data_IF_400593164197
#
_entry.id   IF_400593164197
#
_cell.length_a   1.000
_cell.length_b   1.000
_cell.length_c   1.000
_cell.angle_alpha   90.00
_cell.angle_beta   90.00
_cell.angle_gamma   90.00
#
_symmetry.space_group_name_H-M   'P 1'
#
loop_
_entity.id
_entity.type
_entity.pdbx_description
1 polymer ?
#
# COMPACT_ATOMS: atom_id res chain seq x y z
N UNK A 1 14.61 7.44 30.21
CA UNK A 1 14.76 7.81 31.96
C UNK A 1 13.67 7.89 32.79
N UNK A 2 13.74 7.47 33.67
CA UNK A 2 12.32 7.83 35.37
C UNK A 2 13.16 8.51 35.73
N UNK A 3 12.82 9.60 36.30
CA UNK A 3 13.24 10.57 37.67
C UNK A 3 12.30 9.58 38.61
N UNK A 4 13.20 9.50 40.26
CA UNK A 4 12.63 8.66 41.09
C UNK A 4 13.16 9.45 42.34
N UNK A 5 12.78 8.95 43.07
CA UNK A 5 13.18 9.67 45.01
C UNK A 5 14.86 9.76 45.24
N UNK A 6 14.88 8.26 44.53
CA UNK A 6 16.12 7.64 45.03
C UNK A 6 17.35 7.48 43.77
N UNK A 7 17.02 8.12 42.59
CA UNK A 7 18.02 8.61 41.72
C UNK A 7 17.09 8.39 40.35
N UNK A 8 17.79 8.43 38.69
CA UNK A 8 17.95 8.67 37.74
C UNK A 8 18.00 7.19 37.16
N UNK A 9 16.81 6.58 36.33
CA UNK A 9 17.07 5.00 36.27
C UNK A 9 16.43 5.23 34.66
N UNK A 10 16.98 4.17 34.15
CA UNK A 10 17.21 3.94 32.41
C UNK A 10 15.91 2.73 32.28
N UNK A 11 14.81 3.23 31.46
CA UNK A 11 13.45 2.17 31.29
C UNK A 11 13.83 2.31 29.83
N UNK A 12 13.74 0.95 29.10
CA UNK A 12 13.60 0.83 27.26
C UNK A 12 12.59 0.84 27.14
N UNK A 13 12.25 1.33 26.64
CA UNK A 13 10.58 1.12 25.65
C UNK A 13 10.81 -0.10 24.63
N UNK A 14 9.99 -1.47 25.18
CA UNK A 14 9.88 -2.53 24.16
C UNK A 14 8.13 -2.04 23.67
N UNK A 15 8.21 -3.04 22.37
CA UNK A 15 6.96 -2.65 21.69
C UNK A 15 6.08 -3.99 21.87
N UNK A 16 5.85 -4.22 23.09
CA UNK A 16 4.83 -4.82 23.74
C UNK A 16 4.80 -6.03 23.35
N UNK A 17 4.11 -6.89 22.53
CA UNK A 17 3.91 -8.52 22.31
C UNK A 17 4.90 -8.54 20.97
N UNK A 18 5.40 -7.68 20.49
CA UNK A 18 6.47 -7.78 19.67
C UNK A 18 7.87 -7.65 19.84
N UNK A 19 8.18 -7.18 20.83
CA UNK A 19 9.23 -6.91 21.11
C UNK A 19 10.40 -8.09 21.33
N UNK A 20 11.47 -8.61 20.38
CA UNK A 20 12.09 -9.78 20.17
C UNK A 20 13.29 -9.74 21.61
N UNK A 21 13.49 -8.46 22.37
CA UNK A 21 15.13 -7.99 23.43
C UNK A 21 14.44 -9.08 24.63
N UNK A 22 13.72 -9.73 25.08
CA UNK A 22 12.90 -10.79 26.37
C UNK A 22 13.08 -9.15 26.94
N UNK A 23 13.66 -8.04 27.21
CA UNK A 23 12.75 -7.05 28.41
C UNK A 23 11.36 -6.99 28.30
N UNK A 24 11.20 -7.29 29.71
CA UNK A 24 9.92 -6.90 30.03
C UNK A 24 9.54 -5.28 29.95
N UNK A 25 7.78 -5.10 30.03
CA UNK A 25 7.47 -3.60 29.70
C UNK A 25 7.75 -2.74 30.75
N UNK A 26 8.07 -3.66 31.65
CA UNK A 26 8.94 -2.96 33.13
C UNK A 26 9.72 -2.34 33.47
N UNK A 27 11.01 -3.42 32.38
CA UNK A 27 12.10 -3.03 32.88
C UNK A 27 12.75 -1.98 33.14
N UNK A 28 13.58 -1.96 34.11
CA UNK A 28 14.37 -0.87 34.75
C UNK A 28 15.80 -0.86 35.53
N UNK A 29 16.79 -0.10 34.80
CA UNK A 29 17.84 -0.20 35.03
C UNK A 29 18.63 0.62 35.72
N UNK A 30 19.12 0.25 37.16
CA UNK A 30 20.06 1.85 37.74
C UNK A 30 21.25 1.71 36.66
N UNK A 31 21.38 2.97 36.52
CA UNK A 31 22.67 3.63 36.08
C UNK A 31 23.75 3.82 37.18
N UNK A 32 24.83 3.39 36.92
CA UNK A 32 26.12 3.69 37.76
C UNK A 32 25.70 5.14 38.47
N UNK A 33 25.85 5.95 39.01
CA UNK A 33 25.18 7.03 40.00
C UNK A 33 26.19 7.60 39.44
N UNK A 34 25.96 9.21 38.42
CA UNK A 34 26.40 9.90 38.03
C UNK A 34 25.95 11.18 38.04
N UNK A 35 25.09 11.28 39.52
CA UNK A 35 24.11 12.51 39.68
C UNK A 35 23.78 12.58 41.65
N UNK A 36 23.41 13.17 42.16
CA UNK A 36 22.93 12.77 43.66
C UNK A 36 21.92 11.23 44.05
N UNK A 37 22.62 10.70 45.16
CA UNK A 37 22.05 9.61 45.50
C UNK A 37 20.50 9.92 45.69
N UNK A 38 19.96 11.49 46.18
CA UNK A 38 18.52 11.60 46.33
C UNK A 38 18.02 12.98 45.42
N UNK A 39 16.93 12.58 44.51
CA UNK A 39 16.97 13.66 43.55
C UNK A 39 16.24 14.98 44.40
N UNK A 40 16.27 16.16 44.31
CA UNK A 40 15.55 17.68 44.46
C UNK A 40 14.52 17.39 43.76
N UNK A 41 13.79 16.80 44.05
CA UNK A 41 12.51 16.66 43.55
C UNK A 41 11.46 17.37 44.76
N UNK A 42 10.70 18.22 44.11
CA UNK A 42 9.59 18.94 44.90
C UNK A 42 8.48 18.15 45.33
N UNK A 43 7.92 17.63 46.19
CA UNK A 43 7.05 17.02 46.66
C UNK A 43 5.56 17.46 46.28
N UNK A 44 4.45 17.38 45.47
CA UNK A 44 2.96 17.90 45.43
C UNK A 44 3.27 19.64 45.25
N UNK A 45 4.58 19.79 44.05
CA UNK A 45 4.85 20.98 43.69
C UNK A 45 5.25 20.53 41.74
N UNK A 46 5.24 21.62 41.24
CA UNK A 46 5.96 21.36 39.52
C UNK A 46 7.26 21.59 39.74
N UNK A 47 7.70 20.20 39.35
CA UNK A 47 9.31 20.50 38.99
C UNK A 47 9.79 20.51 37.83
N UNK A 48 11.12 21.54 37.43
CA UNK A 48 11.42 21.84 36.42
C UNK A 48 12.60 21.16 35.78
N UNK A 49 11.90 20.32 34.80
CA UNK A 49 13.20 19.70 34.48
C UNK A 49 13.73 20.35 32.88
N UNK A 50 15.45 20.14 32.58
CA UNK A 50 15.76 20.45 31.50
C UNK A 50 16.65 19.30 31.17
N UNK A 51 16.32 18.73 29.95
CA UNK A 51 17.13 17.36 29.32
C UNK A 51 18.02 18.57 28.15
N UNK A 52 19.34 18.01 27.81
CA UNK A 52 20.38 18.82 27.35
C UNK A 52 21.27 17.54 26.06
N UNK A 53 20.86 17.96 25.13
CA UNK A 53 21.96 16.55 24.61
C UNK A 53 22.82 17.96 23.44
N UNK A 54 24.35 17.42 23.75
CA UNK A 54 25.31 18.82 23.32
C UNK A 54 26.30 17.83 22.44
N UNK A 55 26.61 17.70 21.61
CA UNK A 55 27.21 16.52 20.75
C UNK A 55 26.54 14.87 21.36
N UNK A 56 27.40 14.47 22.18
CA UNK A 56 27.23 12.52 22.54
C UNK A 56 27.15 12.75 24.30
N UNK A 57 26.57 14.25 24.91
CA UNK A 57 26.52 14.26 26.13
C UNK A 57 24.94 14.55 26.58
N UNK A 58 25.00 13.41 26.87
CA UNK A 58 22.84 13.94 27.85
C UNK A 58 23.20 14.46 29.14
N UNK A 59 22.94 14.95 29.39
CA UNK A 59 22.71 15.86 30.30
C UNK A 59 21.22 16.21 30.74
N UNK A 60 20.76 16.02 32.17
CA UNK A 60 19.31 15.94 32.64
C UNK A 60 19.70 16.65 33.90
N UNK A 61 18.86 18.32 34.18
CA UNK A 61 18.81 18.92 35.18
C UNK A 61 17.54 19.10 35.75
N UNK A 62 17.65 18.72 36.88
CA UNK A 62 15.82 18.88 37.56
C UNK A 62 16.40 19.73 38.81
N UNK A 63 15.14 21.00 38.86
CA UNK A 63 15.33 22.35 39.79
C UNK A 63 16.29 23.10 39.84
N UNK A 64 17.40 23.00 38.57
CA UNK A 64 18.15 23.92 38.54
C UNK A 64 19.38 22.96 38.91
N UNK A 65 19.43 21.83 39.72
CA UNK A 65 20.43 21.14 39.57
C UNK A 65 20.55 19.84 38.50
N UNK A 66 22.00 19.83 38.29
CA UNK A 66 22.72 18.64 37.43
C UNK A 66 22.27 17.03 38.18
N UNK A 67 21.58 16.73 38.01
CA UNK A 67 21.23 15.18 38.05
C UNK A 67 21.50 14.15 37.74
N UNK A 68 22.08 13.91 36.45
CA UNK A 68 22.44 13.16 35.29
C UNK A 68 23.07 13.15 34.18
N UNK A 69 24.52 12.81 33.86
CA UNK A 69 24.96 13.22 32.82
C UNK A 69 26.04 11.50 32.24
N UNK A 70 25.54 11.58 31.03
CA UNK A 70 25.91 10.28 30.51
C UNK A 70 26.67 10.46 28.73
N UNK A 71 27.55 9.78 28.38
CA UNK A 71 27.99 10.11 27.02
C UNK A 71 26.91 8.85 26.66
N UNK A 72 25.93 9.21 24.90
CA UNK A 72 25.00 8.59 24.58
C UNK A 72 25.83 8.23 23.28
N UNK A 73 25.72 6.56 22.51
CA UNK A 73 26.21 6.12 21.47
C UNK A 73 25.73 7.11 20.62
N UNK A 74 26.68 7.22 19.47
CA UNK A 74 26.71 7.67 18.22
C UNK A 74 25.18 7.51 17.15
N UNK A 75 24.43 5.92 17.92
CA UNK A 75 23.96 5.27 17.30
C UNK A 75 22.05 5.47 17.77
N UNK A 76 22.14 6.51 18.85
CA UNK A 76 21.21 6.29 19.63
C UNK A 76 20.17 7.39 18.85
N UNK A 77 18.97 6.84 18.72
CA UNK A 77 17.94 7.84 18.50
C UNK A 77 18.46 9.28 19.47
N UNK A 78 17.95 10.55 18.46
CA UNK A 78 18.26 11.70 19.08
C UNK A 78 16.69 12.13 19.69
N UNK A 79 15.25 11.29 18.90
CA UNK A 79 14.41 11.61 19.27
C UNK A 79 13.54 12.15 20.88
N UNK A 80 12.87 13.10 21.08
CA UNK A 80 12.53 13.19 22.45
C UNK A 80 11.19 12.78 22.66
N UNK A 81 10.66 11.87 23.77
CA UNK A 81 9.46 11.99 24.13
C UNK A 81 9.04 12.02 25.02
N UNK A 82 7.43 12.49 25.73
CA UNK A 82 7.17 11.92 27.24
C UNK A 82 6.73 10.68 27.62
N UNK A 83 6.66 9.85 28.57
CA UNK A 83 6.27 8.54 29.07
C UNK A 83 5.96 8.92 30.19
N UNK A 84 4.41 7.82 30.26
CA UNK A 84 4.31 7.53 31.50
C UNK A 84 3.49 5.98 31.85
N UNK A 85 3.28 5.25 32.33
CA UNK A 85 2.47 4.31 32.35
C UNK A 85 1.13 4.61 32.84
N UNK A 86 0.22 3.76 31.91
CA UNK A 86 -1.43 4.42 31.33
C UNK A 86 -2.25 3.31 32.67
N UNK A 87 -1.64 2.78 33.77
CA UNK A 87 -2.35 2.00 34.65
C UNK A 87 -1.73 2.56 36.16
N UNK A 88 -0.83 2.43 36.09
CA UNK A 88 -0.03 3.10 37.46
C UNK A 88 -0.09 4.96 37.92
N UNK A 89 -0.19 5.77 36.88
CA UNK A 89 0.75 7.09 37.02
C UNK A 89 -0.30 7.97 35.93
N UNK A 90 -0.82 8.88 36.75
CA UNK A 90 -1.08 10.21 36.22
C UNK A 90 -0.22 11.13 36.17
N UNK A 91 0.51 11.61 34.55
CA UNK A 91 1.67 12.71 34.63
C UNK A 91 0.84 13.93 34.02
N UNK A 92 1.33 14.87 34.62
CA UNK A 92 1.09 16.72 34.00
C UNK A 92 2.60 17.21 33.59
N UNK A 93 2.14 18.03 32.47
CA UNK A 93 3.70 18.45 31.78
C UNK A 93 2.80 19.34 31.65
N UNK A 94 3.59 20.91 31.90
CA UNK A 94 3.23 22.08 30.98
C UNK A 94 4.28 22.82 30.93
N UNK A 95 4.17 24.03 29.60
CA UNK A 95 5.56 24.85 29.94
C UNK A 95 6.67 24.04 28.78
N UNK A 96 6.14 23.06 27.96
CA UNK A 96 7.29 22.25 27.11
C UNK A 96 7.66 23.41 26.07
N UNK A 97 9.17 23.24 26.30
CA UNK A 97 9.87 24.67 25.21
C UNK A 97 11.06 23.27 24.75
N UNK A 98 11.31 23.04 23.49
CA UNK A 98 11.98 22.81 22.82
C UNK A 98 12.77 23.93 21.81
N UNK A 99 14.05 23.27 21.52
CA UNK A 99 15.18 24.63 21.13
C UNK A 99 16.30 23.74 20.91
N UNK A 100 17.12 23.76 19.65
CA UNK A 100 18.49 23.25 18.94
C UNK A 100 18.75 24.15 17.51
N UNK A 101 19.64 24.11 17.00
CA UNK A 101 20.11 23.64 15.93
C UNK A 101 19.94 23.11 14.65
N UNK A 102 18.37 23.08 14.45
CA UNK A 102 17.55 22.57 13.93
C UNK A 102 17.95 22.82 12.34
N UNK A 103 18.05 21.95 11.31
CA UNK A 103 18.30 22.01 10.14
C UNK A 103 16.87 22.93 9.63
N UNK A 104 17.71 24.45 8.86
CA UNK A 104 16.97 25.33 8.65
C UNK A 104 15.98 25.32 6.88
N UNK A 105 16.55 24.18 6.34
CA UNK A 105 16.48 23.84 4.91
C UNK A 105 16.28 21.92 5.11
N UNK A 106 15.04 21.95 4.75
CA UNK A 106 14.69 20.18 4.34
C UNK A 106 15.87 19.72 3.45
N UNK A 107 16.49 18.60 3.47
CA UNK A 107 17.23 17.97 2.26
C UNK A 107 15.81 17.85 1.15
N UNK A 108 16.64 17.69 -0.72
CA UNK A 108 15.91 17.19 -1.38
C UNK A 108 14.58 16.23 -0.92
N UNK A 109 13.69 16.74 -1.88
CA UNK A 109 12.23 15.03 -1.63
C UNK A 109 13.04 13.74 -1.97
N UNK A 110 13.93 13.80 -2.82
CA UNK A 110 14.51 12.53 -3.11
C UNK A 110 15.11 12.18 -1.88
N UNK A 111 15.81 12.61 -1.35
CA UNK A 111 16.54 12.12 0.14
C UNK A 111 15.68 12.26 1.36
N UNK A 112 14.60 12.88 1.35
CA UNK A 112 13.71 12.57 2.76
C UNK A 112 13.04 11.53 2.89
N UNK A 113 13.82 10.35 3.44
CA UNK A 113 13.04 9.02 3.90
C UNK A 113 11.39 8.95 4.00
N UNK A 114 11.13 9.81 4.65
CA UNK A 114 9.45 10.18 5.25
C UNK A 114 8.59 11.19 4.37
N UNK A 115 9.30 11.68 3.57
CA UNK A 115 8.23 12.46 2.66
C UNK A 115 8.24 12.10 1.36
N UNK A 116 8.57 10.54 0.92
CA UNK A 116 7.38 10.29 0.06
C UNK A 116 6.76 9.22 0.48
N UNK A 117 5.41 9.73 0.53
CA UNK A 117 4.24 8.30 0.75
C UNK A 117 4.66 6.78 -0.23
N UNK A 118 3.68 5.79 0.35
CA UNK A 118 3.80 4.39 -0.06
C UNK A 118 4.06 4.49 -1.84
N UNK A 119 3.50 5.31 -2.35
CA UNK A 119 3.14 5.49 -3.82
C UNK A 119 4.83 5.59 -4.50
N UNK A 120 5.50 6.13 -3.52
CA UNK A 120 7.22 6.27 -4.19
C UNK A 120 7.77 4.85 -3.76
N UNK A 121 7.10 4.09 -2.92
CA UNK A 121 7.98 2.47 -3.10
C UNK A 121 7.50 1.91 -4.17
N UNK A 122 6.32 2.04 -5.05
CA UNK A 122 6.12 1.26 -5.78
C UNK A 122 6.71 2.25 -7.40
N UNK A 123 6.96 3.19 -7.36
CA UNK A 123 8.25 3.90 -8.27
C UNK A 123 9.12 2.77 -8.91
N UNK A 124 8.94 2.22 -10.20
CA UNK A 124 10.67 1.58 -10.42
C UNK A 124 11.11 2.63 -12.10
N UNK A 125 12.58 3.07 -11.79
CA UNK A 125 13.10 3.18 -12.96
C UNK A 125 12.58 2.99 -14.40
N UNK A 126 12.61 3.71 -15.17
CA UNK A 126 12.29 2.81 -16.46
C UNK A 126 13.30 1.52 -16.97
N UNK A 127 14.85 2.18 -16.61
CA UNK A 127 15.91 1.59 -17.23
C UNK A 127 16.02 -0.10 -16.33
N UNK A 128 15.21 -0.21 -15.28
CA UNK A 128 15.20 -1.69 -14.63
C UNK A 128 13.88 -2.15 -15.09
N UNK A 129 13.09 -2.22 -15.97
CA UNK A 129 12.28 -2.49 -17.13
C UNK A 129 11.86 -2.25 -18.31
N UNK A 130 13.29 -3.22 -18.91
CA UNK A 130 13.13 -2.86 -20.33
C UNK A 130 12.69 -3.49 -21.03
N UNK A 131 11.44 -3.97 -21.08
CA UNK A 131 11.45 -4.76 -21.27
C UNK A 131 9.19 -4.22 -21.57
N UNK A 132 8.68 -3.86 -22.95
CA UNK A 132 7.41 -2.82 -23.07
C UNK A 132 6.47 -3.57 -23.92
N UNK A 133 5.47 -3.70 -23.74
CA UNK A 133 4.42 -4.03 -25.02
C UNK A 133 3.05 -3.13 -24.91
N UNK A 134 2.83 -2.12 -25.77
CA UNK A 134 2.03 -1.27 -25.54
C UNK A 134 0.72 -1.53 -26.67
N UNK A 135 -0.95 -1.59 -26.45
CA UNK A 135 -1.99 -1.51 -26.71
C UNK A 135 -2.38 -0.74 -26.80
N UNK A 136 -2.46 0.24 -27.89
CA UNK A 136 -3.62 1.29 -27.84
C UNK A 136 -5.02 0.58 -28.59
N UNK A 137 -5.87 0.65 -28.17
CA UNK A 137 -7.35 0.00 -28.25
C UNK A 137 -8.34 1.33 -29.40
N UNK A 138 -7.89 2.46 -29.53
CA UNK A 138 -8.52 3.55 -30.06
C UNK A 138 -8.07 3.18 -31.75
N UNK A 139 -9.25 3.78 -32.39
CA UNK A 139 -9.00 3.72 -33.75
C UNK A 139 -9.00 2.56 -34.35
N UNK A 140 -10.30 2.05 -33.43
CA UNK A 140 -10.63 0.01 -33.97
C UNK A 140 -9.57 -0.73 -34.06
N UNK A 141 -8.32 -0.05 -33.48
CA UNK A 141 -7.14 -1.16 -33.43
C UNK A 141 -7.27 -2.49 -32.14
N UNK A 142 -7.42 -3.44 -33.15
CA UNK A 142 -7.31 -4.64 -32.13
C UNK A 142 -6.97 -5.73 -32.82
N UNK A 143 -5.71 -6.47 -32.67
CA UNK A 143 -5.39 -7.49 -33.22
C UNK A 143 -5.83 -8.96 -32.43
N UNK A 144 -6.79 -9.65 -33.06
CA UNK A 144 -7.36 -10.99 -32.28
C UNK A 144 -6.29 -12.11 -31.88
N UNK A 145 -5.03 -11.86 -33.29
CA UNK A 145 -3.91 -12.94 -32.56
C UNK A 145 -2.77 -12.66 -31.70
N UNK A 146 -2.51 -11.61 -31.45
CA UNK A 146 -2.06 -10.99 -29.90
C UNK A 146 -2.46 -11.27 -28.85
N UNK A 147 -4.19 -11.51 -28.76
CA UNK A 147 -4.73 -11.72 -27.59
C UNK A 147 -5.28 -12.80 -27.30
N UNK A 148 -5.76 -13.95 -26.15
CA UNK A 148 -6.72 -14.85 -26.42
C UNK A 148 -7.98 -14.40 -25.50
N UNK A 149 -9.13 -15.18 -25.67
CA UNK A 149 -10.21 -14.75 -25.29
C UNK A 149 -10.32 -15.36 -23.48
N UNK A 150 -10.96 -14.55 -22.37
CA UNK A 150 -10.47 -15.10 -21.19
C UNK A 150 -12.15 -16.35 -21.03
N UNK A 151 -10.83 -17.44 -20.31
CA UNK A 151 -11.81 -18.99 -20.43
C UNK A 151 -12.65 -19.39 -21.69
N UNK A 152 -13.03 -18.76 -22.48
CA UNK A 152 -13.84 -19.60 -23.33
C UNK A 152 -13.44 -18.40 -24.57
N UNK A 153 -13.80 -19.18 -26.25
CA UNK A 153 -13.67 -18.24 -27.29
C UNK A 153 -15.33 -17.54 -27.95
N UNK A 154 -15.80 -18.26 -26.89
CA UNK A 154 -17.85 -17.19 -27.04
C UNK A 154 -17.08 -16.03 -26.77
N UNK A 155 -16.29 -15.49 -25.13
CA UNK A 155 -16.47 -14.43 -24.83
C UNK A 155 -16.43 -13.36 -25.94
N UNK A 156 -15.84 -13.67 -27.25
CA UNK A 156 -15.27 -13.08 -28.61
C UNK A 156 -16.73 -12.24 -28.61
N UNK A 157 -17.90 -12.78 -28.37
CA UNK A 157 -19.20 -12.25 -28.88
C UNK A 157 -19.78 -11.30 -28.33
N UNK A 158 -18.67 -10.65 -27.25
CA UNK A 158 -19.16 -9.45 -26.34
C UNK A 158 -17.77 -8.81 -26.93
N UNK A 159 -16.59 -8.47 -27.23
CA UNK A 159 -15.95 -7.71 -27.93
C UNK A 159 -15.69 -7.37 -28.60
N UNK A 160 -15.94 -6.19 -28.60
CA UNK A 160 -16.16 -4.96 -30.54
C UNK A 160 -15.13 -4.18 -30.46
N UNK A 161 -14.39 -4.02 -31.13
CA UNK A 161 -13.36 -3.25 -31.65
C UNK A 161 -14.51 -2.18 -32.54
N UNK A 162 -13.58 -0.62 -31.62
CA UNK A 162 -14.05 0.44 -32.59
C UNK A 162 -13.39 1.78 -32.56
N UNK A 163 -13.83 2.71 -32.95
CA UNK A 163 -13.09 3.74 -33.04
C UNK A 163 -12.26 4.75 -31.82
N UNK A 164 -13.28 4.37 -30.74
CA UNK A 164 -13.17 5.07 -29.45
C UNK A 164 -12.49 3.92 -28.56
N UNK A 165 -12.15 2.85 -29.09
CA UNK A 165 -11.28 1.18 -27.65
C UNK A 165 -12.10 0.16 -28.25
N UNK A 166 -11.30 -0.44 -27.52
CA UNK A 166 -12.33 -1.64 -27.19
C UNK A 166 -13.15 -1.88 -26.31
N UNK A 167 -14.72 -2.61 -26.67
CA UNK A 167 -15.53 -2.41 -26.25
C UNK A 167 -15.96 -3.90 -25.74
N UNK A 168 -16.14 -3.69 -24.53
CA UNK A 168 -16.90 -5.09 -23.88
C UNK A 168 -18.34 -4.94 -23.43
N UNK A 169 -19.21 -5.04 -23.55
CA UNK A 169 -20.79 -5.45 -23.30
C UNK A 169 -21.49 -6.68 -22.43
N UNK A 170 -21.33 -6.62 -21.76
CA UNK A 170 -22.33 -7.63 -21.13
C UNK A 170 -23.31 -7.66 -20.63
N UNK A 171 -24.98 -8.38 -21.25
CA UNK A 171 -26.36 -7.40 -21.63
C UNK A 171 -26.81 -7.86 -20.31
N UNK A 172 -27.89 -6.99 -19.96
CA UNK A 172 -28.09 -7.44 -18.72
C UNK A 172 -29.77 -7.62 -19.50
N UNK A 173 -30.62 -8.58 -18.46
CA UNK A 173 -31.88 -9.46 -18.89
C UNK A 173 -31.17 -10.58 -20.08
N UNK A 174 -30.25 -10.80 -20.53
CA UNK A 174 -30.20 -12.13 -21.60
C UNK A 174 -29.17 -12.94 -21.26
N UNK A 175 -29.47 -14.11 -21.81
CA UNK A 175 -28.21 -15.38 -21.26
C UNK A 175 -27.27 -14.90 -22.08
N UNK A 176 -26.18 -15.39 -21.36
CA UNK A 176 -24.86 -14.88 -21.40
C UNK A 176 -23.75 -15.44 -20.15
N UNK A 177 -22.83 -15.46 -20.47
CA UNK A 177 -21.81 -16.56 -19.28
C UNK A 177 -21.23 -14.76 -18.35
N UNK A 178 -20.69 -15.10 -17.25
CA UNK A 178 -20.86 -14.32 -16.28
C UNK A 178 -19.40 -13.71 -16.18
N UNK A 179 -18.57 -13.83 -16.87
CA UNK A 179 -17.33 -12.75 -17.89
C UNK A 179 -17.05 -13.10 -19.33
N UNK A 180 -16.82 -11.97 -19.84
CA UNK A 180 -16.23 -11.83 -21.21
C UNK A 180 -14.83 -10.84 -21.40
N UNK A 181 -13.88 -11.02 -21.78
CA UNK A 181 -12.82 -10.42 -22.08
C UNK A 181 -11.66 -11.22 -22.85
N UNK A 182 -10.51 -10.22 -22.34
CA UNK A 182 -8.76 -10.61 -23.29
C UNK A 182 -7.83 -10.76 -22.57
N UNK A 183 -6.70 -11.41 -22.60
CA UNK A 183 -5.95 -11.01 -22.21
C UNK A 183 -4.59 -11.18 -23.43
N UNK A 184 -3.56 -10.34 -23.33
CA UNK A 184 -2.42 -10.76 -24.15
C UNK A 184 -1.69 -11.92 -24.18
N UNK A 185 -1.20 -12.77 -25.16
CA UNK A 185 -0.61 -13.65 -25.32
C UNK A 185 0.42 -13.38 -24.68
N UNK A 186 1.10 -13.06 -23.52
CA UNK A 186 2.49 -12.80 -22.91
C UNK A 186 2.44 -13.23 -21.74
N UNK A 187 3.54 -13.34 -20.92
CA UNK A 187 4.26 -13.62 -19.81
C UNK A 187 4.97 -12.26 -19.24
N UNK A 188 4.90 -12.10 -17.76
CA UNK A 188 5.94 -11.46 -17.32
C UNK A 188 6.39 -12.08 -16.27
N UNK A 189 7.73 -11.52 -16.65
CA UNK A 189 8.94 -12.20 -15.83
C UNK A 189 9.68 -11.15 -14.93
N UNK A 190 9.80 -11.42 -13.21
CA UNK A 190 10.20 -10.30 -12.60
C UNK A 190 9.40 -9.09 -12.13
N UNK A 191 9.92 -8.16 -12.09
CA UNK A 191 9.20 -6.84 -11.54
C UNK A 191 8.19 -6.36 -12.94
N UNK A 192 7.40 -5.70 -12.49
CA UNK A 192 6.37 -5.25 -13.66
C UNK A 192 5.75 -3.49 -13.31
N UNK A 193 5.35 -3.19 -14.14
CA UNK A 193 4.30 -1.82 -14.13
C UNK A 193 3.16 -2.23 -15.51
N UNK A 194 2.01 -2.56 -15.09
CA UNK A 194 0.54 -3.11 -15.93
C UNK A 194 0.20 -1.69 -15.54
N UNK A 195 -0.26 -0.74 -16.36
CA UNK A 195 -1.28 0.44 -16.50
C UNK A 195 -2.69 0.21 -17.56
N UNK A 196 -3.66 0.10 -17.19
CA UNK A 196 -4.89 -0.08 -17.94
C UNK A 196 -5.89 1.41 -17.94
N UNK A 197 -6.44 1.59 -19.19
CA UNK A 197 -6.77 3.04 -19.10
C UNK A 197 -8.19 2.39 -19.80
N UNK A 198 -9.32 3.64 -19.37
CA UNK A 198 -10.60 2.52 -19.50
C UNK A 198 -11.29 4.04 -19.17
N UNK A 199 -13.03 3.28 -20.27
CA UNK A 199 -14.13 4.91 -20.16
C UNK A 199 -15.64 4.41 -20.11
N UNK A 200 -16.42 5.11 -20.13
CA UNK A 200 -17.45 4.94 -20.76
C UNK A 200 -17.87 3.43 -19.71
N UNK A 201 -17.70 3.36 -18.63
CA UNK A 201 -18.33 2.13 -17.53
C UNK A 201 -19.47 2.59 -16.86
N UNK A 202 -20.67 1.60 -17.79
CA UNK A 202 -22.07 1.50 -17.32
C UNK A 202 -22.13 0.45 -16.72
N UNK A 203 -23.17 0.34 -15.77
CA UNK A 203 -23.42 -1.25 -14.58
C UNK A 203 -24.94 -1.71 -14.30
N UNK A 204 -25.73 -2.51 -14.49
CA UNK A 204 -27.19 -2.77 -14.28
C UNK A 204 -26.37 -4.12 -13.08
N UNK A 205 -27.07 -3.54 -11.72
CA UNK A 205 -27.07 -4.17 -10.71
C UNK A 205 -27.69 -5.62 -10.83
N UNK A 206 -27.05 -6.69 -10.53
CA UNK A 206 -27.19 -7.99 -10.09
C UNK A 206 -28.52 -8.04 -9.07
N UNK A 207 -28.99 -9.15 -8.72
CA UNK A 207 -30.20 -9.61 -8.25
C UNK A 207 -29.58 -9.87 -6.74
N UNK A 208 -28.82 -10.84 -6.78
CA UNK A 208 -28.13 -11.63 -5.84
C UNK A 208 -26.62 -12.08 -5.38
N UNK A 209 -25.53 -11.84 -6.75
CA UNK A 209 -24.41 -12.54 -6.81
C UNK A 209 -23.09 -11.30 -6.31
N UNK A 210 -22.18 -11.70 -7.16
CA UNK A 210 -20.98 -11.31 -6.49
C UNK A 210 -20.45 -9.49 -7.29
N UNK A 211 -21.79 -9.72 -8.58
CA UNK A 211 -21.58 -7.50 -8.41
C UNK A 211 -21.44 -7.99 -10.25
N UNK A 212 -21.43 -6.69 -11.08
CA UNK A 212 -21.38 -6.40 -12.35
C UNK A 212 -20.34 -5.29 -12.27
N UNK A 213 -19.50 -4.75 -13.52
CA UNK A 213 -18.25 -4.06 -13.98
C UNK A 213 -17.00 -4.59 -14.21
N UNK A 214 -16.04 -3.80 -14.14
CA UNK A 214 -14.98 -4.11 -14.90
C UNK A 214 -13.69 -4.56 -13.81
N UNK A 215 -13.01 -5.61 -14.05
CA UNK A 215 -11.81 -6.50 -13.73
C UNK A 215 -10.91 -6.57 -14.37
N UNK A 216 -9.54 -5.66 -13.50
CA UNK A 216 -8.53 -5.53 -14.33
C UNK A 216 -7.37 -6.41 -12.91
N UNK A 217 -6.90 -7.58 -13.96
CA UNK A 217 -6.17 -8.73 -12.81
C UNK A 217 -4.85 -8.99 -13.36
N UNK A 218 -3.48 -9.46 -12.90
CA UNK A 218 -2.75 -10.25 -12.90
C UNK A 218 -2.60 -11.61 -12.60
N UNK A 219 -2.36 -12.45 -13.13
CA UNK A 219 -2.59 -14.36 -12.78
C UNK A 219 -0.94 -14.37 -12.39
N UNK A 220 -0.21 -14.84 -11.16
CA UNK A 220 0.58 -15.12 -11.19
C UNK A 220 0.68 -16.98 -10.54
N UNK A 221 1.97 -17.15 -11.01
CA UNK A 221 2.62 -18.54 -10.98
C UNK A 221 2.57 -19.20 -9.47
N UNK A 222 1.59 -20.64 -9.30
CA UNK A 222 1.46 -20.68 -8.04
C UNK A 222 0.07 -19.81 -7.16
N UNK A 223 -0.78 -19.98 -8.25
CA UNK A 223 -2.39 -19.96 -8.02
C UNK A 223 -2.78 -18.40 -7.26
N UNK A 224 -1.47 -17.32 -7.42
CA UNK A 224 -2.36 -16.06 -7.19
C UNK A 224 -3.01 -15.06 -8.08
N UNK A 225 -3.80 -14.72 -7.63
CA UNK A 225 -4.57 -13.83 -8.73
C UNK A 225 -4.68 -12.69 -8.00
N UNK A 226 -4.43 -11.69 -8.42
CA UNK A 226 -4.88 -10.33 -7.83
C UNK A 226 -5.11 -8.72 -8.82
N UNK A 227 -5.94 -8.26 -8.16
CA UNK A 227 -5.48 -7.09 -9.38
C UNK A 227 -7.25 -6.03 -9.18
N UNK A 228 -7.56 -5.52 -9.43
CA UNK A 228 -8.52 -4.36 -9.52
C UNK A 228 -10.41 -4.58 -9.71
N UNK A 229 -10.68 -4.48 -9.12
CA UNK A 229 -12.48 -4.51 -9.54
C UNK A 229 -13.31 -3.42 -9.51
N UNK A 230 -13.60 -3.13 -10.45
CA UNK A 230 -14.13 -1.63 -10.26
C UNK A 230 -16.18 -2.07 -10.73
N UNK A 231 -16.58 -2.24 -9.53
CA UNK A 231 -17.96 -3.27 -9.43
C UNK A 231 -18.85 -1.99 -8.86
N UNK A 232 -20.24 -2.67 -9.24
CA UNK A 232 -21.71 -2.46 -8.44
C UNK A 232 -22.11 -3.77 -8.37
N UNK A 233 -22.65 -3.58 -7.20
CA UNK A 233 -23.31 -4.88 -6.10
C UNK A 233 -25.00 -4.19 -6.06
N UNK A 234 -25.42 -5.12 -5.31
CA UNK A 234 -27.25 -4.96 -5.34
C UNK A 234 -27.09 -3.36 -4.38
N UNK A 235 -26.83 -3.39 -3.78
CA UNK A 235 -26.60 -2.05 -2.53
C UNK A 235 -25.50 -1.11 -2.68
N UNK A 236 -24.66 -1.59 -3.05
CA UNK A 236 -23.16 -0.51 -3.13
C UNK A 236 -22.28 -0.47 -4.50
N UNK A 237 -21.48 -0.08 -4.44
CA UNK A 237 -20.22 0.38 -5.37
C UNK A 237 -19.07 0.85 -4.79
N UNK A 238 -18.15 0.37 -5.96
CA UNK A 238 -16.89 0.56 -5.57
C UNK A 238 -15.59 0.04 -6.41
N UNK A 239 -14.43 1.12 -5.80
CA UNK A 239 -13.50 0.52 -6.73
C UNK A 239 -12.80 -0.26 -5.80
N UNK A 240 -11.89 -1.60 -5.94
CA UNK A 240 -11.61 -2.37 -4.41
C UNK A 240 -10.42 -3.11 -5.45
N UNK A 241 -9.32 -3.19 -4.43
CA UNK A 241 -7.98 -4.10 -4.84
C UNK A 241 -8.49 -5.71 -4.15
N UNK A 242 -8.36 -6.67 -4.71
CA UNK A 242 -8.47 -7.86 -4.47
C UNK A 242 -7.20 -8.86 -4.62
N UNK A 243 -6.86 -9.84 -3.94
CA UNK A 243 -6.06 -10.87 -4.05
C UNK A 243 -6.96 -12.36 -3.69
N UNK A 244 -6.67 -13.42 -4.23
CA UNK A 244 -7.02 -14.60 -3.83
C UNK A 244 -6.16 -15.62 -4.09
N UNK A 245 -5.70 -16.09 -2.89
CA UNK A 245 -4.55 -17.38 -2.52
C UNK A 245 -5.16 -18.68 -2.62
N UNK A 246 -4.26 -19.43 -2.57
CA UNK A 246 -4.59 -20.53 -2.82
C UNK A 246 -4.02 -21.39 -1.34
N UNK A 247 -4.78 -21.94 -0.86
CA UNK A 247 -3.83 -22.31 0.87
C UNK A 247 -3.61 -23.81 0.02
N UNK A 248 -2.33 -23.97 1.33
CA UNK A 248 -1.91 -25.49 1.24
C UNK A 248 -2.75 -26.32 1.13
N UNK A 249 -4.07 -26.62 1.69
CA UNK A 249 -5.09 -27.38 1.50
C UNK A 249 -5.67 -27.14 0.04
N UNK A 250 -5.83 -26.61 -0.89
CA UNK A 250 -5.42 -26.34 -2.14
C UNK A 250 -6.92 -25.41 -2.17
N UNK A 251 -7.51 -24.79 -1.15
CA UNK A 251 -8.56 -23.79 -1.43
C UNK A 251 -8.49 -22.44 -1.62
N UNK A 252 -9.49 -21.99 -2.26
CA UNK A 252 -9.29 -20.39 -2.56
C UNK A 252 -9.50 -19.26 -1.27
N UNK A 253 -9.15 -18.81 -0.76
CA UNK A 253 -9.16 -17.35 -0.05
C UNK A 253 -9.11 -16.11 -0.80
N UNK A 254 -10.28 -15.55 -0.68
CA UNK A 254 -10.51 -14.26 -1.06
C UNK A 254 -10.35 -12.77 -0.01
N UNK A 255 -9.20 -12.00 -0.73
CA UNK A 255 -9.32 -10.81 0.17
C UNK A 255 -9.77 -9.53 -0.31
N UNK A 256 -10.42 -8.70 0.40
CA UNK A 256 -10.32 -7.08 -0.68
C UNK A 256 -10.11 -5.92 0.23
N UNK A 257 -9.94 -5.10 -0.42
CA UNK A 257 -9.98 -3.64 0.44
C UNK A 257 -10.91 -2.58 -0.69
N UNK A 258 -11.39 -1.96 -0.30
CA UNK A 258 -12.53 -1.01 -0.58
C UNK A 258 -12.26 0.60 -0.94
N UNK A 259 -12.14 1.26 -1.86
CA UNK A 259 -12.13 3.25 -1.95
C UNK A 259 -13.41 3.49 -2.04
N UNK A 260 -14.22 2.82 -2.25
CA UNK A 260 -15.56 3.30 -2.07
C UNK A 260 -16.30 4.03 -3.54
N UNK A 261 -15.19 4.44 -4.06
CA UNK A 261 -14.92 5.11 -5.43
C UNK A 261 -15.54 4.75 -6.74
N UNK A 262 -16.23 4.86 -7.45
CA UNK A 262 -16.37 3.77 -8.81
C UNK A 262 -16.95 4.89 -9.70
N UNK A 263 -15.39 5.47 -10.92
CA UNK A 263 -15.37 6.12 -11.95
C UNK A 263 -15.74 5.40 -12.67
N UNK A 264 -16.59 6.10 -13.65
CA UNK A 264 -16.74 5.82 -14.99
C UNK A 264 -15.99 5.59 -16.03
N UNK A 265 -14.75 6.04 -15.58
CA UNK A 265 -13.52 6.10 -16.51
C UNK A 265 -12.39 6.66 -15.56
N UNK A 266 -11.15 6.11 -15.85
CA UNK A 266 -10.21 5.70 -15.15
C UNK A 266 -8.93 5.22 -15.38
N UNK A 267 -7.85 5.30 -14.74
CA UNK A 267 -6.35 4.73 -15.16
C UNK A 267 -6.37 3.86 -13.79
N UNK A 268 -6.03 2.53 -13.62
CA UNK A 268 -5.81 1.37 -12.91
C UNK A 268 -4.24 0.73 -13.14
N UNK A 269 -3.38 1.14 -11.88
CA UNK A 269 -2.29 0.56 -12.27
C UNK A 269 -1.60 -0.61 -11.24
N UNK A 270 -1.21 -1.28 -11.44
CA UNK A 270 -0.29 -2.75 -11.04
C UNK A 270 0.62 -2.56 -10.69
N UNK A 271 1.76 -2.42 -9.74
CA UNK A 271 3.53 -2.42 -9.48
C UNK A 271 3.81 -3.52 -9.02
N UNK A 272 4.06 -4.07 -9.43
CA UNK A 272 5.40 -5.48 -8.11
C UNK A 272 6.58 -4.92 -8.50
N UNK A 273 7.04 -4.32 -7.69
CA UNK A 273 7.82 -4.09 -6.73
C UNK A 273 8.96 -5.40 -6.04
N UNK A 274 10.19 -6.03 -6.53
CA UNK A 274 10.25 -7.44 -5.87
C UNK A 274 9.08 -8.01 -5.25
N UNK A 275 8.42 -8.12 -3.94
CA UNK A 275 7.80 -9.16 -3.67
C UNK A 275 6.39 -8.46 -2.82
N UNK A 276 6.32 -7.09 -3.48
CA UNK A 276 4.87 -6.21 -2.83
C UNK A 276 4.40 -5.46 -4.10
N UNK A 277 2.90 -6.29 -4.17
CA UNK A 277 1.94 -5.79 -5.05
C UNK A 277 1.63 -4.18 -4.78
N UNK A 278 1.70 -3.10 -5.49
CA UNK A 278 0.70 -1.93 -5.34
C UNK A 278 -0.26 -1.62 -6.18
N UNK A 279 -1.39 -1.58 -5.73
CA UNK A 279 -2.30 -0.94 -6.30
C UNK A 279 -2.76 0.22 -6.20
N UNK A 280 -2.66 1.62 -7.68
CA UNK A 280 -2.71 2.82 -7.76
C UNK A 280 -3.99 2.71 -8.71
N UNK A 281 -4.40 3.93 -8.38
CA UNK A 281 -5.32 4.81 -9.63
C UNK A 281 -4.96 6.01 -9.83
N UNK A 282 -5.53 6.40 -10.69
CA UNK A 282 -6.06 7.64 -11.22
C UNK A 282 -6.96 8.53 -12.36
N UNK A 283 -7.56 9.31 -12.17
CA UNK A 283 -8.50 9.68 -13.16
C UNK A 283 -8.07 9.74 -14.45
N UNK A 284 -9.05 10.03 -15.22
CA UNK A 284 -8.27 9.84 -16.81
C UNK A 284 -7.59 11.18 -17.11
N UNK A 285 -6.86 10.61 -17.95
CA UNK A 285 -5.85 11.21 -18.08
C UNK A 285 -4.49 12.01 -17.77
N UNK A 286 -5.07 11.96 -16.40
CA UNK A 286 -4.07 11.89 -15.13
C UNK A 286 -2.89 11.41 -15.32
N UNK A 287 -1.88 12.52 -14.69
CA UNK A 287 -0.62 11.60 -14.43
C UNK A 287 0.09 10.99 -13.09
N UNK A 288 -0.87 11.89 -11.86
CA UNK A 288 -1.10 11.73 -10.52
C UNK A 288 -1.56 10.77 -10.01
N UNK A 289 -0.49 9.45 -9.32
CA UNK A 289 -1.80 7.70 -9.00
C UNK A 289 -1.25 7.81 -7.91
N UNK A 290 -2.71 7.55 -7.08
CA UNK A 290 -2.90 7.83 -6.30
C UNK A 290 -2.72 6.25 -5.13
N UNK A 291 -2.06 5.31 -4.18
CA UNK A 291 -2.54 4.29 -3.93
C UNK A 291 -3.77 3.69 -3.31
N UNK A 292 -4.10 3.18 -3.68
CA UNK A 292 -4.96 2.59 -2.99
C UNK A 292 -4.87 1.48 -1.68
N UNK A 293 -4.04 0.52 -2.03
CA UNK A 293 -3.23 -0.23 -1.47
C UNK A 293 -1.87 -1.61 -1.38
N UNK A 294 -1.34 -1.75 -0.92
CA UNK A 294 -0.25 -2.89 -0.98
C UNK A 294 -0.35 -3.70 -0.15
N UNK A 295 -0.05 -4.99 -0.98
CA UNK A 295 0.21 -6.49 -0.52
C UNK A 295 1.56 -7.21 -0.88
N UNK A 296 2.06 -7.95 0.42
CA UNK A 296 3.15 -8.96 -0.26
C UNK A 296 2.34 -9.97 -0.74
N UNK A 297 3.31 -10.57 -2.29
CA UNK A 297 2.48 -11.18 -2.83
C UNK A 297 3.47 -12.14 -3.86
N UNK A 298 5.03 -12.47 -3.51
CA UNK A 298 5.99 -12.95 -3.28
C UNK A 298 6.20 -12.67 -5.10
N UNK A 299 7.69 -13.04 -6.01
CA UNK A 299 8.05 -13.01 -6.58
C UNK A 299 8.01 -13.67 -8.02
N UNK A 300 6.65 -14.63 -7.81
CA UNK A 300 6.20 -15.90 -8.83
C UNK A 300 6.27 -14.88 -10.15
N UNK A 301 6.57 -15.47 -11.11
CA UNK A 301 6.22 -14.85 -12.78
C UNK A 301 4.60 -14.35 -13.32
N UNK A 302 4.52 -13.72 -13.67
CA UNK A 302 2.75 -13.45 -14.39
C UNK A 302 2.74 -14.27 -15.59
N UNK A 303 1.45 -15.45 -14.97
CA UNK A 303 1.18 -15.96 -16.41
C UNK A 303 0.10 -15.33 -17.44
N UNK A 304 -0.54 -14.86 -16.93
CA UNK A 304 -1.58 -13.51 -17.57
C UNK A 304 -1.64 -12.50 -17.00
N UNK A 305 -2.31 -11.44 -17.91
CA UNK A 305 -2.60 -10.04 -17.58
C UNK A 305 -4.11 -10.01 -18.06
N UNK A 306 -5.11 -9.94 -17.50
CA UNK A 306 -6.53 -9.85 -17.73
C UNK A 306 -7.26 -8.80 -16.98
N UNK A 307 -8.04 -8.16 -18.75
CA UNK A 307 -8.98 -7.20 -18.43
C UNK A 307 -10.42 -7.57 -18.97
N UNK A 308 -11.19 -7.94 -18.22
CA UNK A 308 -12.72 -8.46 -19.08
C UNK A 308 -13.54 -6.99 -17.85
N UNK A 309 -15.21 -7.69 -18.20
CA UNK A 309 -16.36 -7.71 -18.05
C UNK A 309 -16.98 -8.34 -17.65
N UNK A 310 -17.46 -7.86 -16.12
CA UNK A 310 -17.69 -8.71 -15.14
C UNK A 310 -19.60 -8.97 -15.04
N UNK A 311 -20.24 -10.10 -14.84
CA UNK A 311 -21.77 -9.82 -14.54
C UNK A 311 -22.17 -11.09 -13.92
N UNK A 312 -22.05 -11.16 -12.49
CA UNK A 312 -22.38 -12.53 -11.57
C UNK A 312 -23.70 -12.80 -11.95
N UNK A 313 -24.95 -12.36 -12.79
CA UNK A 313 -26.11 -13.07 -12.47
C UNK A 313 -26.55 -12.65 -14.00
N UNK A 314 -27.78 -12.65 -14.29
CA UNK A 314 -28.19 -12.61 -15.94
C UNK A 314 -29.12 -11.31 -15.87
N UNK A 315 -29.20 -11.14 -14.78
CA UNK A 315 -30.01 -9.82 -14.50
C UNK A 315 -29.09 -8.72 -14.73
N UNK A 316 -27.81 -8.63 -13.91
CA UNK A 316 -26.73 -7.92 -14.20
C UNK A 316 -26.33 -7.54 -15.19
N UNK A 317 -25.42 -6.56 -15.50
CA UNK A 317 -24.97 -6.17 -17.10
C UNK A 317 -23.67 -4.91 -16.94
N UNK A 318 -22.88 -5.03 -17.26
CA UNK A 318 -21.61 -4.25 -17.26
C UNK A 318 -21.65 -3.82 -19.23
N UNK A 319 -20.92 -3.08 -19.22
CA UNK A 319 -20.40 -2.10 -20.69
C UNK A 319 -19.15 -1.22 -20.21
N UNK A 320 -17.94 -1.41 -21.25
CA UNK A 320 -16.81 -0.58 -20.74
C UNK A 320 -16.34 -0.50 -21.87
N UNK A 321 -15.68 0.49 -22.27
CA UNK A 321 -14.59 0.80 -23.25
C UNK A 321 -13.43 0.56 -22.76
N UNK A 322 -12.51 -0.01 -23.22
CA UNK A 322 -11.14 0.26 -23.24
C UNK A 322 -9.84 1.12 -24.53
N UNK A 323 -9.20 2.05 -23.52
CA UNK A 323 -8.60 2.80 -24.43
C UNK A 323 -7.15 2.16 -24.80
N UNK A 324 -6.47 1.79 -23.63
CA UNK A 324 -4.80 1.09 -23.68
C UNK A 324 -4.64 0.33 -22.44
N UNK A 325 -3.88 -0.44 -22.47
CA UNK A 325 -3.05 -1.01 -22.06
C UNK A 325 -1.52 -0.86 -22.31
N UNK A 326 -0.60 -0.55 -21.26
CA UNK A 326 0.94 -0.52 -21.41
C UNK A 326 1.39 -1.26 -19.86
N UNK A 327 2.10 -1.85 -20.53
CA UNK A 327 3.08 -2.78 -19.72
C UNK A 327 4.38 -2.83 -19.91
N UNK A 328 5.25 -2.27 -18.87
CA UNK A 328 6.48 -2.81 -18.23
C UNK A 328 7.15 -3.88 -17.93
N UNK A 329 8.02 -4.86 -17.60
CA UNK A 329 8.57 -5.45 -17.11
C UNK A 329 9.87 -5.74 -17.10
N UNK A 330 10.59 -6.42 -16.04
CA UNK A 330 12.37 -6.76 -16.44
C UNK A 330 12.34 -7.67 -17.70
N UNK A 331 11.38 -8.70 -17.94
CA UNK A 331 11.77 -9.57 -19.17
C UNK A 331 9.86 -9.83 -19.55
N UNK A 332 9.67 -9.71 -20.96
CA UNK A 332 7.89 -9.87 -21.77
C UNK A 332 7.81 -11.34 -22.12
N UNK A 333 7.86 -12.68 -21.80
CA UNK A 333 7.90 -13.43 -23.04
C UNK A 333 6.97 -14.14 -23.81
N UNK A 334 6.61 -13.92 -25.01
CA UNK A 334 5.60 -14.47 -25.82
C UNK A 334 4.87 -15.97 -25.29
N UNK A 335 3.34 -16.29 -25.00
CA UNK A 335 2.83 -17.05 -25.48
C UNK A 335 2.52 -17.80 -26.03
N UNK A 336 2.98 -18.98 -26.76
CA UNK A 336 2.26 -19.55 -28.15
C UNK A 336 0.63 -20.18 -27.91
#
# INVERSE_FOLDING_TARGET
>A
CLLEPDGVKIHWLTDGRYDRTGLSAGNVTAEPNRGPPELPLLPRAWNSVRVQVAGDTLTIVLNGEPVFERTIEPTNQRQFGLFHYVNESNVRVRNVRYRGDWPKTLPPVEEQELAGGPERMAEIPAAELPARADFDFTGGQFDPQAFAYHWNAQAANYVHPSDQGLRITMPAGESKPQVAGVHPRLRLVGDFVVTLDYANLVTVPPQESWGSGLSFKVQLDNSYEAGFEVRQWQKSTATTAMWQIRTPLGEHVYYSENDGAFPPSGRLRLVRRGGVLYFLTADTGGEEFRLLTQRPVGTSDVKAVNVQADSSDQAAGADVTLKHLSIRASQILPVK
#
